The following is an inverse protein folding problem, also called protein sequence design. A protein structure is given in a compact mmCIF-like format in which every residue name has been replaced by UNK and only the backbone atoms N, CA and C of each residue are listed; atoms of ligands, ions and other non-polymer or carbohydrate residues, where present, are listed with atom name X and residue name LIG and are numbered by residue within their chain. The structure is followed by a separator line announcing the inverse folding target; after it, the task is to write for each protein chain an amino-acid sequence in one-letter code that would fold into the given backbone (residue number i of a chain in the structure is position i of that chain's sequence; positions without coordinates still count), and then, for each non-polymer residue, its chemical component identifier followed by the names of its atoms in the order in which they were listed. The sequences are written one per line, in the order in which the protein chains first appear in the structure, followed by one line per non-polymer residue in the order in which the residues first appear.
data_IF_668124604249
#
_entry.id   IF_668124604249
#
_cell.length_a   1.000
_cell.length_b   1.000
_cell.length_c   1.000
_cell.angle_alpha   90.00
_cell.angle_beta   90.00
_cell.angle_gamma   90.00
#
_symmetry.space_group_name_H-M   'P 1'
#
loop_
_entity.id
_entity.type
_entity.pdbx_description
1 polymer ?
#
# COMPACT_ATOMS: atom_id res chain seq x y z
N UNK A 1 20.84 1.81 -26.89
CA UNK A 1 19.89 1.11 -25.03
C UNK A 1 19.04 0.10 -25.83
N UNK A 2 18.10 -1.04 -25.27
CA UNK A 2 17.29 -2.09 -25.43
C UNK A 2 16.65 -1.97 -23.54
N UNK A 3 15.76 -1.76 -23.88
CA UNK A 3 14.47 -1.83 -22.85
C UNK A 3 13.70 -3.31 -22.98
N UNK A 4 13.48 -3.48 -22.25
CA UNK A 4 12.55 -5.00 -22.20
C UNK A 4 11.83 -4.60 -20.29
N UNK A 5 10.24 -4.91 -21.28
CA UNK A 5 9.48 -4.48 -19.86
C UNK A 5 8.46 -6.21 -19.97
N UNK A 6 8.16 -6.96 -18.86
CA UNK A 6 7.57 -7.77 -18.54
C UNK A 6 6.29 -7.63 -17.70
N UNK A 7 5.50 -7.58 -18.03
CA UNK A 7 3.83 -7.30 -17.26
C UNK A 7 2.63 -8.18 -17.58
N UNK A 8 2.47 -9.14 -16.00
CA UNK A 8 2.14 -9.94 -16.79
C UNK A 8 0.89 -9.72 -15.16
N UNK A 9 -0.10 -10.46 -15.48
CA UNK A 9 -1.54 -10.54 -14.98
C UNK A 9 -2.63 -11.07 -14.56
N UNK A 10 -2.99 -11.97 -13.98
CA UNK A 10 -3.30 -12.92 -14.12
C UNK A 10 -4.42 -13.14 -12.92
N UNK A 11 -5.29 -13.37 -13.26
CA UNK A 11 -7.01 -13.17 -12.55
C UNK A 11 -7.56 -14.44 -12.61
N UNK A 12 -7.94 -14.79 -11.58
CA UNK A 12 -9.26 -15.92 -11.43
C UNK A 12 -10.20 -15.16 -10.41
N UNK A 13 -11.53 -15.17 -10.76
CA UNK A 13 -12.68 -14.95 -9.62
C UNK A 13 -13.65 -15.55 -10.04
N UNK A 14 -14.08 -16.01 -8.86
CA UNK A 14 -15.70 -16.70 -8.68
C UNK A 14 -16.71 -16.22 -7.94
N UNK A 15 -17.92 -16.53 -7.15
CA UNK A 15 -18.89 -15.97 -6.47
C UNK A 15 -18.33 -15.76 -5.58
N UNK A 16 -16.98 -15.90 -4.69
CA UNK A 16 -17.09 -15.85 -2.94
C UNK A 16 -15.69 -15.30 -3.21
N UNK A 17 -14.51 -15.87 -4.35
CA UNK A 17 -13.30 -15.42 -4.46
C UNK A 17 -12.52 -14.98 -5.51
N UNK A 18 -11.45 -13.92 -5.20
CA UNK A 18 -11.19 -13.63 -6.13
C UNK A 18 -9.24 -13.40 -6.37
N UNK A 19 -8.44 -14.01 -6.40
CA UNK A 19 -6.96 -13.95 -6.81
C UNK A 19 -6.66 -13.34 -7.58
N UNK A 20 -5.41 -13.15 -7.70
CA UNK A 20 -4.67 -11.96 -8.62
C UNK A 20 -2.94 -12.61 -8.56
N UNK A 21 -2.27 -12.17 -9.30
CA UNK A 21 -1.25 -12.64 -9.66
C UNK A 21 -0.67 -11.61 -10.22
N UNK A 22 0.53 -10.64 -10.15
CA UNK A 22 0.75 -9.33 -10.53
C UNK A 22 2.25 -9.76 -10.96
N UNK A 23 2.86 -9.46 -11.77
CA UNK A 23 4.40 -9.54 -12.01
C UNK A 23 4.84 -8.40 -13.07
N UNK A 24 5.24 -7.09 -12.52
CA UNK A 24 5.95 -6.22 -13.17
C UNK A 24 7.54 -6.43 -13.30
N UNK A 25 8.24 -5.97 -14.31
CA UNK A 25 9.46 -6.32 -14.52
C UNK A 25 10.07 -5.01 -15.17
N UNK A 26 11.13 -4.50 -15.40
CA UNK A 26 11.59 -3.36 -16.59
C UNK A 26 13.08 -3.83 -16.41
N UNK A 27 13.86 -3.97 -17.57
CA UNK A 27 15.18 -4.17 -17.80
C UNK A 27 15.74 -3.67 -18.72
N UNK A 28 16.68 -2.23 -18.26
CA UNK A 28 17.96 -1.61 -19.54
C UNK A 28 18.84 -2.14 -19.60
N UNK A 29 19.41 -2.68 -20.90
CA UNK A 29 20.80 -2.60 -21.29
C UNK A 29 21.32 -1.75 -21.91
N UNK A 30 21.91 -1.03 -21.88
CA UNK A 30 22.69 0.34 -22.07
C UNK A 30 24.54 -0.38 -22.71
N UNK A 31 24.23 -0.60 -24.45
CA UNK A 31 25.43 -1.77 -24.86
C UNK A 31 26.79 -0.51 -25.02
N UNK A 32 26.28 0.71 -24.82
CA UNK A 32 27.48 2.11 -25.02
C UNK A 32 28.02 2.27 -23.69
N UNK A 33 27.27 2.00 -22.08
CA UNK A 33 27.60 2.00 -21.30
C UNK A 33 27.12 1.34 -20.14
N UNK A 34 27.67 0.05 -19.87
CA UNK A 34 27.22 -1.05 -19.35
C UNK A 34 26.85 -0.78 -17.45
N UNK A 35 27.61 0.57 -17.12
CA UNK A 35 27.23 0.61 -15.98
C UNK A 35 25.79 1.82 -15.89
N UNK A 36 25.16 1.93 -16.71
CA UNK A 36 24.05 2.18 -17.00
C UNK A 36 22.90 1.33 -16.57
N UNK A 37 23.40 0.30 -17.15
CA UNK A 37 22.22 -1.07 -16.95
C UNK A 37 21.84 -0.98 -16.08
N UNK A 38 20.27 -1.91 -15.51
CA UNK A 38 19.60 -2.17 -14.82
C UNK A 38 18.37 -2.76 -14.85
N UNK A 39 18.31 -3.39 -13.86
CA UNK A 39 16.94 -3.94 -13.82
C UNK A 39 15.97 -4.03 -12.66
N UNK A 40 14.87 -3.53 -12.67
CA UNK A 40 13.87 -3.35 -11.65
C UNK A 40 12.34 -3.84 -11.87
N UNK A 41 12.73 -4.98 -10.57
CA UNK A 41 10.84 -5.14 -10.46
C UNK A 41 10.18 -4.26 -9.54
N UNK A 42 9.17 -3.95 -9.99
CA UNK A 42 8.54 -3.22 -9.70
C UNK A 42 7.02 -3.23 -8.60
N UNK A 43 6.62 -4.47 -9.28
CA UNK A 43 5.95 -5.61 -8.21
C UNK A 43 5.70 -6.90 -8.66
N UNK A 44 5.88 -7.88 -7.56
CA UNK A 44 5.67 -9.03 -7.68
C UNK A 44 5.13 -9.80 -6.77
N UNK A 45 3.45 -10.23 -7.08
CA UNK A 45 2.67 -10.27 -5.37
C UNK A 45 1.70 -10.79 -5.82
N UNK A 46 1.19 -11.78 -4.84
CA UNK A 46 -0.28 -12.63 -5.22
C UNK A 46 -1.37 -11.86 -4.34
N UNK A 47 -2.50 -11.48 -4.61
CA UNK A 47 -3.65 -11.22 -3.84
C UNK A 47 -4.57 -12.36 -3.44
N UNK A 48 -5.17 -12.52 -2.66
CA UNK A 48 -6.70 -13.15 -2.50
C UNK A 48 -7.38 -12.36 -1.50
N UNK A 49 -8.89 -11.74 -2.46
CA UNK A 49 -9.74 -11.90 -1.27
C UNK A 49 -11.27 -12.17 -1.17
N UNK A 50 -11.14 -13.12 -0.39
CA UNK A 50 -12.41 -14.09 -0.02
C UNK A 50 -13.41 -13.39 0.75
N UNK A 51 -14.92 -13.16 -0.26
CA UNK A 51 -15.83 -11.89 0.37
C UNK A 51 -16.46 -12.86 0.94
N UNK A 52 -16.89 -14.53 1.02
CA UNK A 52 -17.54 -15.06 2.06
C UNK A 52 -16.78 -15.51 3.42
N UNK A 53 -15.71 -15.49 3.80
CA UNK A 53 -14.98 -15.40 4.50
C UNK A 53 -14.47 -14.12 5.39
N UNK A 54 -14.90 -13.18 4.68
CA UNK A 54 -14.39 -11.71 4.91
C UNK A 54 -13.09 -11.58 5.18
N UNK A 55 -12.05 -11.98 4.30
CA UNK A 55 -10.32 -11.89 4.41
C UNK A 55 -10.00 -11.25 3.32
N UNK A 56 -8.93 -10.26 3.17
CA UNK A 56 -7.71 -10.52 2.32
C UNK A 56 -6.91 -10.25 2.87
N UNK A 57 -5.73 -10.78 1.26
CA UNK A 57 -4.27 -10.51 2.13
C UNK A 57 -3.50 -10.40 0.59
N UNK A 58 -2.65 -9.18 0.56
CA UNK A 58 -1.17 -9.97 -0.22
C UNK A 58 -0.33 -10.05 0.26
N UNK A 59 0.47 -10.27 -0.63
CA UNK A 59 1.99 -11.03 -0.07
C UNK A 59 3.00 -11.05 -1.39
N UNK A 60 4.12 -10.59 -1.24
CA UNK A 60 5.31 -9.77 -2.15
C UNK A 60 5.44 -8.50 -2.28
N UNK A 61 6.11 -8.25 -3.52
CA UNK A 61 6.45 -6.69 -3.81
C UNK A 61 5.36 -5.93 -4.59
N UNK A 62 5.36 -5.15 -4.10
CA UNK A 62 3.70 -4.42 -4.06
C UNK A 62 3.75 -2.36 -3.41
N UNK A 63 2.96 -2.09 -4.24
CA UNK A 63 2.85 -0.18 -3.90
C UNK A 63 1.91 -0.34 -2.59
N UNK A 64 1.95 0.62 -1.52
CA UNK A 64 1.50 1.05 -0.43
C UNK A 64 -0.42 0.91 -1.04
N UNK A 65 -1.00 0.68 -0.07
CA UNK A 65 -2.45 0.76 0.17
C UNK A 65 -3.38 1.03 1.72
N UNK A 66 -2.80 2.48 1.85
CA UNK A 66 -2.91 3.20 2.88
C UNK A 66 -1.97 2.96 4.41
N UNK A 67 -2.86 3.08 5.45
CA UNK A 67 -2.03 2.37 6.62
C UNK A 67 -0.87 3.17 7.10
N UNK A 68 -0.80 4.38 6.14
CA UNK A 68 0.38 5.41 5.95
C UNK A 68 1.79 4.48 5.67
N UNK A 69 1.67 3.73 5.06
CA UNK A 69 2.78 2.95 4.13
C UNK A 69 3.01 4.24 2.98
N UNK A 70 4.18 4.85 2.96
CA UNK A 70 4.57 5.76 1.77
C UNK A 70 5.52 5.49 0.92
N UNK A 71 5.94 4.12 0.79
CA UNK A 71 6.97 3.71 -0.18
C UNK A 71 6.23 1.83 -0.44
N UNK A 72 6.67 1.82 -1.79
CA UNK A 72 7.05 0.29 -2.26
C UNK A 72 7.63 -0.69 -1.25
N UNK A 73 7.07 -1.81 -0.93
CA UNK A 73 7.45 -2.71 -0.40
C UNK A 73 7.50 -4.14 -0.78
N UNK A 74 8.20 -4.87 -0.02
CA UNK A 74 8.33 -6.37 0.06
C UNK A 74 8.06 -6.85 1.63
N UNK A 75 6.48 -7.41 1.30
CA UNK A 75 5.94 -7.73 2.48
C UNK A 75 4.93 -8.43 2.17
N UNK A 76 3.88 -8.18 3.71
CA UNK A 76 2.51 -8.48 3.63
C UNK A 76 1.44 -8.01 4.25
N UNK A 77 0.29 -7.92 3.57
CA UNK A 77 -1.06 -6.95 4.07
C UNK A 77 -1.63 -7.89 4.25
N UNK A 78 -2.45 -7.90 4.96
CA UNK A 78 -3.89 -8.56 5.72
C UNK A 78 -5.17 -8.03 5.88
N UNK A 79 -6.14 -8.09 5.71
CA UNK A 79 -7.42 -7.25 6.44
C UNK A 79 -8.31 -7.91 6.76
N UNK A 80 -9.45 -8.41 7.69
CA UNK A 80 -10.43 -8.57 8.06
C UNK A 80 -11.71 -8.26 8.43
N UNK A 81 -12.65 -8.26 7.65
CA UNK A 81 -14.27 -7.75 7.66
C UNK A 81 -14.63 -8.15 9.38
N UNK A 82 -14.68 -7.46 10.27
CA UNK A 82 -15.44 -7.91 11.18
C UNK A 82 -17.09 -7.61 11.12
N UNK A 83 -17.57 -7.17 9.92
CA UNK A 83 -19.52 -7.27 9.66
C UNK A 83 -18.84 -5.86 8.88
N UNK A 84 -19.90 -5.46 8.00
CA UNK A 84 -20.28 -4.99 6.67
C UNK A 84 -19.29 -3.52 6.49
N UNK A 85 -19.80 -2.98 7.99
CA UNK A 85 -19.18 -1.44 8.26
C UNK A 85 -17.73 -1.57 8.32
N UNK A 86 -17.23 -2.82 9.27
CA UNK A 86 -15.83 -2.47 10.31
C UNK A 86 -14.60 -3.51 9.22
N UNK A 87 -13.71 -2.82 9.18
CA UNK A 87 -12.47 -3.92 8.92
C UNK A 87 -11.40 -3.36 9.81
N UNK A 88 -10.56 -4.29 10.02
CA UNK A 88 -9.34 -4.16 10.69
C UNK A 88 -8.29 -4.50 10.01
N UNK A 89 -7.11 -4.06 9.44
CA UNK A 89 -6.13 -4.21 8.79
C UNK A 89 -4.61 -4.38 8.99
N UNK A 90 -3.43 -5.19 8.55
CA UNK A 90 -2.17 -4.84 9.26
C UNK A 90 -1.28 -5.05 7.78
N UNK A 91 0.02 -4.63 8.09
CA UNK A 91 0.84 -4.43 7.43
C UNK A 91 2.34 -4.79 7.94
N UNK A 92 3.08 -5.53 7.29
CA UNK A 92 4.52 -5.84 7.62
C UNK A 92 5.37 -5.78 6.49
N UNK A 93 6.34 -4.80 6.97
CA UNK A 93 7.10 -5.19 5.33
C UNK A 93 8.58 -4.65 5.40
N UNK A 94 9.35 -4.66 4.21
CA UNK A 94 10.50 -3.95 3.80
C UNK A 94 10.65 -3.30 3.00
N UNK A 95 10.59 -1.71 2.84
CA UNK A 95 10.36 -0.41 1.77
C UNK A 95 11.81 -1.09 0.33
N UNK A 96 11.30 -0.64 -0.72
CA UNK A 96 12.10 -1.35 -1.70
C UNK A 96 12.23 0.24 -2.36
N UNK A 97 13.66 0.57 -1.96
CA UNK A 97 13.89 1.91 -2.77
C UNK A 97 15.87 1.36 -3.56
N UNK A 98 15.29 1.46 -4.88
CA UNK A 98 16.34 1.13 -5.59
C UNK A 98 18.08 1.47 -5.57
N UNK A 99 18.35 2.86 -4.89
CA UNK A 99 19.23 3.85 -4.70
C UNK A 99 19.46 3.67 -3.74
N UNK A 100 18.80 3.33 -2.26
CA UNK A 100 19.10 3.67 -1.21
C UNK A 100 19.71 2.14 -0.58
N UNK A 101 21.52 2.13 -0.08
CA UNK A 101 21.66 1.33 0.60
C UNK A 101 20.88 1.01 2.40
N UNK A 102 20.38 1.67 2.78
CA UNK A 102 19.56 1.76 3.82
C UNK A 102 18.38 0.69 4.11
N UNK A 103 18.41 -0.43 4.97
CA UNK A 103 17.04 -0.93 4.93
C UNK A 103 16.21 -0.52 6.14
N UNK A 104 14.75 -0.27 5.87
CA UNK A 104 13.78 0.19 6.23
C UNK A 104 12.84 -1.17 6.41
N UNK A 105 12.56 -1.34 7.74
CA UNK A 105 11.20 -2.13 8.24
C UNK A 105 10.10 -1.58 8.66
N UNK A 106 9.07 -1.93 8.53
CA UNK A 106 8.27 -1.29 8.96
C UNK A 106 6.70 -2.17 9.11
N UNK A 107 5.85 -1.72 10.81
CA UNK A 107 4.50 -2.57 10.63
C UNK A 107 3.78 -1.86 11.04
N UNK A 108 2.59 -2.36 10.83
CA UNK A 108 1.11 -1.24 11.47
C UNK A 108 0.28 -1.92 11.04
N UNK A 109 -0.89 -0.92 11.44
CA UNK A 109 -2.21 -1.58 11.38
C UNK A 109 -3.33 -0.61 11.57
N UNK A 110 -4.51 -0.79 10.90
CA UNK A 110 -5.56 0.11 10.75
C UNK A 110 -6.92 -0.39 11.23
N UNK A 111 -8.14 0.34 11.61
CA UNK A 111 -9.73 0.57 11.67
C UNK A 111 -10.12 1.25 10.65
N UNK A 112 -10.40 0.45 9.38
CA UNK A 112 -11.17 1.00 8.76
C UNK A 112 -12.78 1.00 8.92
N UNK A 113 -13.51 2.19 8.50
CA UNK A 113 -15.30 2.19 8.54
C UNK A 113 -15.54 2.27 7.03
N UNK A 114 -16.14 1.28 6.55
CA UNK A 114 -16.45 1.28 5.13
C UNK A 114 -17.16 2.17 4.31
N UNK A 115 -16.94 2.49 2.69
CA UNK A 115 -18.10 3.56 2.59
C UNK A 115 -19.05 3.04 2.33
N UNK A 116 -20.25 3.73 2.28
CA UNK A 116 -21.66 3.26 1.92
C UNK A 116 -22.14 4.33 1.04
N UNK A 117 -23.48 3.73 0.23
CA UNK A 117 -24.00 4.99 -0.72
C UNK A 117 -24.05 6.01 0.26
N UNK A 118 -23.76 7.70 -0.12
CA UNK A 118 -24.07 8.71 0.61
C UNK A 118 -23.91 8.67 2.50
N UNK A 119 -22.36 7.78 2.91
CA UNK A 119 -21.77 7.78 3.65
C UNK A 119 -20.54 7.83 3.49
N UNK A 120 -19.56 8.64 4.32
CA UNK A 120 -18.09 8.64 4.38
C UNK A 120 -17.63 7.26 4.52
N UNK A 121 -16.28 6.92 4.34
CA UNK A 121 -15.69 6.06 4.65
C UNK A 121 -14.55 6.27 5.72
N UNK A 122 -13.71 6.18 6.61
CA UNK A 122 -12.74 6.48 7.20
C UNK A 122 -12.01 5.56 7.49
N UNK A 123 -10.78 5.91 7.88
CA UNK A 123 -9.30 4.83 8.55
C UNK A 123 -8.61 5.92 9.61
N UNK A 124 -8.59 4.59 10.45
CA UNK A 124 -7.51 5.66 11.53
C UNK A 124 -6.08 4.13 11.34
N UNK A 125 -4.86 5.04 11.65
CA UNK A 125 -3.86 3.51 11.36
C UNK A 125 -2.34 4.11 12.34
N UNK A 126 -1.86 3.22 12.92
CA UNK A 126 -1.03 3.42 13.30
C UNK A 126 0.20 2.71 12.09
N UNK A 127 1.66 3.18 12.38
CA UNK A 127 2.86 2.61 11.73
C UNK A 127 4.14 2.77 12.56
N UNK A 128 4.58 2.28 12.87
CA UNK A 128 5.87 2.05 13.22
C UNK A 128 7.06 1.80 11.86
N UNK A 129 8.26 2.46 12.67
CA UNK A 129 9.29 1.95 11.47
C UNK A 129 10.88 1.98 11.07
N UNK A 130 11.58 1.35 11.11
CA UNK A 130 12.77 1.34 11.56
C UNK A 130 14.24 1.37 10.37
N UNK A 131 14.92 2.05 10.45
CA UNK A 131 15.92 2.31 9.59
C UNK A 131 17.36 1.67 10.22
N UNK A 132 17.69 0.66 9.49
CA UNK A 132 18.47 -0.08 10.02
C UNK A 132 18.90 -0.68 11.53
N UNK A 133 17.45 -0.94 11.95
CA UNK A 133 17.17 -1.15 13.25
C UNK A 133 16.84 -0.06 14.29
N UNK A 134 17.33 1.49 13.75
CA UNK A 134 16.85 2.59 14.52
C UNK A 134 15.87 2.82 14.18
N UNK A 135 15.35 3.49 15.55
CA UNK A 135 13.39 4.15 15.05
C UNK A 135 13.60 4.97 13.88
N UNK A 136 13.06 5.06 13.32
CA UNK A 136 13.44 6.39 12.18
C UNK A 136 11.73 7.08 12.41
N UNK A 137 10.41 6.57 12.29
CA UNK A 137 9.37 6.84 12.03
C UNK A 137 8.16 6.32 13.15
N UNK A 138 7.14 7.00 13.75
CA UNK A 138 6.52 6.55 14.20
C UNK A 138 5.24 7.18 14.13
N UNK A 139 4.43 7.11 13.34
CA UNK A 139 2.86 7.96 13.25
C UNK A 139 1.60 7.32 13.18
N UNK A 140 0.88 8.22 13.89
CA UNK A 140 -0.59 7.68 13.50
C UNK A 140 -1.11 8.66 12.37
N UNK A 141 -2.49 8.63 11.84
CA UNK A 141 -2.77 8.94 10.56
C UNK A 141 -4.45 8.27 10.72
N UNK A 142 -5.19 9.32 10.27
CA UNK A 142 -6.57 9.52 9.81
C UNK A 142 -6.73 9.43 8.17
N UNK A 143 -7.34 8.57 7.22
CA UNK A 143 -8.21 9.02 6.19
C UNK A 143 -9.73 9.01 6.11
N UNK A 144 -10.55 10.43 5.25
CA UNK A 144 -11.51 9.97 4.82
C UNK A 144 -11.99 10.27 3.79
N UNK A 145 -12.76 9.15 3.20
CA UNK A 145 -13.15 9.03 1.95
C UNK A 145 -14.60 9.19 1.85
N UNK A 146 -15.13 10.37 0.73
CA UNK A 146 -16.46 10.20 0.80
C UNK A 146 -16.90 10.51 -0.82
N UNK A 147 -18.07 9.80 -1.70
CA UNK A 147 -18.30 9.71 -2.52
C UNK A 147 -19.86 9.53 -2.66
N UNK A 148 -20.87 10.30 -3.32
CA UNK A 148 -22.24 10.72 -3.37
C UNK A 148 -22.70 10.67 -5.16
N UNK A 149 -21.60 10.40 -5.91
CA UNK A 149 -22.22 10.64 -7.02
C UNK A 149 -22.20 11.71 -8.30
N UNK A 150 -22.38 12.83 -7.54
CA UNK A 150 -21.97 14.22 -7.71
C UNK A 150 -20.74 14.66 -7.41
N UNK A 151 -20.10 14.73 -5.99
CA UNK A 151 -19.31 15.16 -5.31
C UNK A 151 -18.47 13.74 -4.58
N UNK A 152 -17.18 14.35 -4.66
CA UNK A 152 -16.23 13.55 -4.04
C UNK A 152 -15.12 14.09 -3.03
N UNK A 153 -14.59 13.76 -2.10
CA UNK A 153 -13.97 14.31 -1.03
C UNK A 153 -12.66 12.96 -0.41
N UNK A 154 -11.64 13.79 -0.07
CA UNK A 154 -10.60 13.03 0.78
C UNK A 154 -10.03 13.55 1.43
N UNK A 155 -9.70 13.22 2.42
CA UNK A 155 -8.77 13.92 3.99
C UNK A 155 -7.62 13.02 3.53
N UNK A 156 -6.53 13.06 4.44
CA UNK A 156 -5.35 12.92 4.84
C UNK A 156 -4.60 13.85 5.86
N UNK A 157 -4.19 13.37 7.61
CA UNK A 157 -3.81 13.54 8.22
C UNK A 157 -2.62 12.56 8.64
N UNK A 158 -1.46 13.22 9.07
CA UNK A 158 -0.44 12.04 9.41
C UNK A 158 0.41 12.60 10.26
N UNK A 159 0.37 12.19 11.92
CA UNK A 159 1.48 12.85 12.88
C UNK A 159 2.23 11.84 12.85
N UNK A 160 3.70 12.46 12.89
CA UNK A 160 4.60 11.74 13.38
C UNK A 160 4.91 11.62 15.23
N UNK A 161 3.90 11.34 15.99
CA UNK A 161 4.45 10.97 17.35
C UNK A 161 6.03 10.81 17.87
N UNK A 162 7.35 10.33 16.86
CA UNK A 162 8.14 10.47 17.36
C UNK A 162 9.05 11.77 17.45
N UNK A 163 8.74 12.42 16.47
CA UNK A 163 9.30 13.91 15.91
C UNK A 163 8.24 14.97 16.41
N UNK A 164 7.14 14.42 16.94
CA UNK A 164 6.10 15.41 17.51
C UNK A 164 5.80 16.42 16.16
N UNK A 165 5.32 16.38 15.23
CA UNK A 165 5.54 17.61 13.33
C UNK A 165 4.20 15.98 12.98
N UNK A 166 3.63 17.13 12.13
CA UNK A 166 2.68 17.17 11.37
C UNK A 166 3.52 16.79 10.09
N UNK A 167 2.90 15.25 9.53
CA UNK A 167 3.96 14.66 8.14
C UNK A 167 3.17 15.30 6.95
N UNK A 168 2.05 14.64 6.96
CA UNK A 168 0.50 15.17 5.54
C UNK A 168 -0.47 15.81 6.17
N UNK A 169 -1.40 16.81 5.99
CA UNK A 169 -2.57 17.06 5.77
C UNK A 169 -2.78 17.43 4.56
N UNK A 170 -3.39 16.71 3.98
CA UNK A 170 -3.95 16.61 2.64
C UNK A 170 -5.36 16.95 2.45
N UNK A 171 -6.15 17.59 1.84
CA UNK A 171 -7.43 17.37 1.20
C UNK A 171 -7.82 17.69 0.16
N UNK A 172 -8.45 17.49 -0.43
CA UNK A 172 -8.77 17.04 -1.76
C UNK A 172 -10.87 16.85 -2.43
N UNK A 173 -10.82 17.85 -3.01
CA UNK A 173 -12.54 17.45 -3.49
C UNK A 173 -13.24 18.22 -4.71
N UNK A 174 -13.99 17.59 -5.44
CA UNK A 174 -14.58 17.58 -6.38
C UNK A 174 -16.11 17.77 -6.37
N UNK A 175 -17.01 18.89 -6.80
CA UNK A 175 -18.21 19.32 -7.04
C UNK A 175 -18.76 19.37 -8.47
#
# INVERSE_FOLDING_TARGET
SLITSVNLNARRRDAFSDMRIVVRDTSNQNFLNPSRSYNRLYSAYVERNDRHAGYNFRVGRQNPNGMGVLERFDGVQAGYNLNPEWKINGVYGEAVEFLSPFKKVFYGASVDLLPQAGRPGASIYAINQTLDGYQNRRAIGSEVRYFDGQATGYGLLDYDVLYRGLNIALFQGNY
#
